data_IF_807475873493
#
_entry.id   IF_807475873493
#
_cell.length_a   1.000
_cell.length_b   1.000
_cell.length_c   1.000
_cell.angle_alpha   90.00
_cell.angle_beta   90.00
_cell.angle_gamma   90.00
#
_symmetry.space_group_name_H-M   'P 1'
#
loop_
_entity.id
_entity.type
_entity.pdbx_description
1 polymer ?
#
# COMPACT_ATOMS: atom_id res chain seq x y z
N UNK A 1 3.61 -9.20 3.22
CA UNK A 1 2.90 -9.43 4.00
C UNK A 1 2.68 -8.53 5.21
N UNK A 2 1.25 -7.50 5.14
CA UNK A 2 1.03 -6.85 6.52
C UNK A 2 0.31 -7.22 7.33
N UNK A 3 -0.18 -8.37 7.46
CA UNK A 3 -1.01 -8.92 8.85
C UNK A 3 -0.45 -8.54 9.40
N UNK A 4 0.60 -8.21 10.34
CA UNK A 4 0.90 -7.45 11.49
C UNK A 4 0.91 -6.11 11.83
N UNK A 5 -0.07 -5.30 10.94
CA UNK A 5 -0.10 -3.79 10.68
C UNK A 5 -0.48 -3.49 11.98
N UNK A 6 -0.29 -2.14 13.35
CA UNK A 6 -0.74 -1.62 14.30
C UNK A 6 -1.39 -0.96 13.87
N UNK A 7 -2.86 -0.38 14.23
CA UNK A 7 -3.60 0.60 13.84
C UNK A 7 -3.17 2.18 14.45
N UNK A 8 -2.14 2.32 15.57
CA UNK A 8 -1.73 3.15 16.17
C UNK A 8 0.19 2.12 16.17
N UNK A 9 0.81 3.56 15.38
CA UNK A 9 2.34 3.07 15.66
C UNK A 9 2.91 4.33 16.21
N UNK A 10 3.77 4.80 16.85
CA UNK A 10 4.44 5.75 17.77
C UNK A 10 6.10 5.50 16.93
N UNK A 11 6.82 6.67 16.59
CA UNK A 11 7.98 6.43 15.35
C UNK A 11 8.41 8.23 15.07
N UNK A 12 9.57 8.17 15.16
CA UNK A 12 10.43 9.73 14.61
C UNK A 12 9.43 10.77 15.14
N UNK A 13 9.23 10.94 16.75
CA UNK A 13 8.20 11.80 16.86
C UNK A 13 7.04 11.96 17.06
N UNK A 14 6.19 11.26 16.14
CA UNK A 14 5.03 11.08 15.43
C UNK A 14 4.25 9.93 15.90
N UNK A 15 2.69 10.08 15.77
CA UNK A 15 2.18 8.96 15.73
C UNK A 15 1.42 8.65 14.21
N UNK A 16 1.70 7.23 13.65
CA UNK A 16 1.28 6.98 12.84
C UNK A 16 0.20 6.06 12.72
N UNK A 17 -1.06 6.80 12.03
CA UNK A 17 -2.48 5.79 12.19
C UNK A 17 -2.63 5.37 11.01
N UNK A 18 -3.48 3.81 10.99
CA UNK A 18 -3.44 2.72 10.10
C UNK A 18 -5.00 2.80 10.28
N UNK A 19 -6.09 3.38 9.61
CA UNK A 19 -6.94 3.19 10.42
C UNK A 19 -7.94 2.03 9.48
N UNK A 20 -7.37 1.77 8.11
CA UNK A 20 -7.57 0.43 7.64
C UNK A 20 -6.69 -1.06 7.85
N UNK A 21 -6.32 -0.78 8.68
CA UNK A 21 -5.20 -1.75 9.03
C UNK A 21 -5.79 -3.57 8.85
N UNK A 22 -6.38 -3.27 9.61
CA UNK A 22 -7.63 -4.81 9.68
C UNK A 22 -8.39 -4.61 8.56
N UNK A 23 -8.98 -3.91 7.61
CA UNK A 23 -9.79 -3.94 6.67
C UNK A 23 -9.05 -5.21 5.56
N UNK A 24 -9.89 -6.30 4.99
CA UNK A 24 -9.81 -7.06 4.08
C UNK A 24 -10.05 -6.10 2.68
N UNK A 25 -9.48 -6.61 1.64
CA UNK A 25 -9.89 -6.32 0.16
C UNK A 25 -11.69 -6.39 -0.34
N UNK A 26 -12.33 -7.17 0.35
CA UNK A 26 -13.73 -7.10 -0.08
C UNK A 26 -14.13 -6.35 1.00
N UNK A 27 -13.75 -5.71 1.84
CA UNK A 27 -14.73 -4.59 2.95
C UNK A 27 -14.00 -3.29 2.34
N UNK A 28 -12.84 -3.43 1.81
CA UNK A 28 -12.35 -1.59 0.80
C UNK A 28 -13.07 -1.67 -0.83
N UNK A 29 -13.29 -2.83 -0.97
CA UNK A 29 -14.70 -3.04 -2.40
C UNK A 29 -15.74 -2.21 -2.12
N UNK A 30 -16.69 -3.43 -0.81
CA UNK A 30 -17.45 -2.96 -0.80
C UNK A 30 -17.95 -1.43 -0.15
N UNK A 31 -16.77 -0.55 0.36
CA UNK A 31 -17.25 0.52 0.60
C UNK A 31 -17.08 1.61 -0.58
N UNK A 32 -15.91 1.31 -1.34
CA UNK A 32 -16.06 1.94 -3.05
C UNK A 32 -17.92 1.67 -4.04
N UNK A 33 -18.21 0.73 -3.53
CA UNK A 33 -19.56 0.56 -4.01
C UNK A 33 -20.34 1.54 -3.41
N UNK A 34 -20.19 0.95 -1.76
CA UNK A 34 -21.63 1.72 -1.24
C UNK A 34 -21.41 3.08 -0.93
N UNK A 35 -20.31 4.24 -1.32
CA UNK A 35 -19.93 5.08 -1.52
C UNK A 35 -19.82 5.95 -2.88
N UNK A 36 -20.19 5.12 -4.31
CA UNK A 36 -19.70 5.41 -5.29
C UNK A 36 -18.24 6.18 -5.77
N UNK A 37 -17.17 5.61 -4.71
CA UNK A 37 -16.01 6.30 -5.26
C UNK A 37 -15.45 5.21 -6.48
N UNK A 38 -14.97 5.99 -7.45
CA UNK A 38 -14.01 5.69 -8.47
C UNK A 38 -12.74 4.66 -8.00
N UNK A 39 -12.68 3.75 -8.69
CA UNK A 39 -11.21 2.91 -8.72
C UNK A 39 -10.67 3.75 -9.59
N UNK A 40 -9.20 3.75 -9.61
CA UNK A 40 -7.97 4.35 -10.28
C UNK A 40 -8.20 3.19 -11.60
N UNK A 41 -8.44 3.77 -13.16
CA UNK A 41 -8.36 3.11 -14.16
C UNK A 41 -7.44 1.81 -14.40
N UNK A 42 -6.17 2.50 -13.51
CA UNK A 42 -4.99 0.94 -13.37
C UNK A 42 -5.60 -0.32 -13.00
N UNK A 43 -6.04 -0.18 -12.34
CA UNK A 43 -7.21 -1.76 -11.52
C UNK A 43 -7.46 -2.16 -12.65
N UNK A 44 -8.18 -1.99 -13.59
CA UNK A 44 -8.94 -2.61 -14.83
C UNK A 44 -8.00 -3.09 -15.12
N UNK A 45 -6.89 -2.86 -15.64
CA UNK A 45 -5.68 -3.23 -16.52
C UNK A 45 -4.95 -3.84 -15.99
N UNK A 46 -5.32 -4.35 -14.47
CA UNK A 46 -4.53 -5.18 -13.93
C UNK A 46 -3.32 -4.99 -12.89
N UNK A 47 -3.19 -3.88 -12.21
CA UNK A 47 -2.41 -3.12 -11.63
C UNK A 47 -3.21 -3.20 -10.43
N UNK A 48 -3.11 -3.76 -9.18
CA UNK A 48 -3.99 -4.15 -7.84
C UNK A 48 -3.36 -3.39 -7.06
N UNK A 49 -1.79 -2.71 -7.13
CA UNK A 49 -1.19 -2.21 -6.04
C UNK A 49 -0.43 -1.15 -7.25
N UNK A 50 -0.72 0.08 -7.23
CA UNK A 50 0.04 1.20 -8.08
C UNK A 50 1.22 1.67 -7.36
N UNK A 51 1.89 2.44 -8.01
CA UNK A 51 3.53 3.04 -7.22
C UNK A 51 3.68 3.70 -8.54
N UNK A 52 5.45 3.95 -8.45
CA UNK A 52 6.01 4.37 -9.39
C UNK A 52 5.89 3.91 -10.64
N UNK A 53 6.15 4.34 -11.98
CA UNK A 53 5.73 3.91 -13.59
C UNK A 53 7.37 2.91 -13.24
N UNK A 54 8.39 3.14 -13.11
CA UNK A 54 9.51 2.41 -13.43
C UNK A 54 9.35 1.33 -12.32
N UNK A 55 8.49 1.32 -11.28
CA UNK A 55 8.96 0.32 -9.67
C UNK A 55 7.16 -0.57 -10.11
N UNK A 56 6.28 -0.36 -10.98
CA UNK A 56 4.75 -1.06 -10.78
C UNK A 56 4.95 -2.17 -12.20
N UNK A 57 4.19 -3.37 -11.79
CA UNK A 57 3.82 -3.49 -13.30
C UNK A 57 2.51 -4.44 -13.18
N UNK A 58 1.95 -5.06 -14.18
CA UNK A 58 0.94 -5.50 -13.79
C UNK A 58 0.95 -6.65 -13.35
N UNK A 59 0.04 -7.66 -12.43
CA UNK A 59 0.05 -9.00 -12.21
C UNK A 59 -1.05 -10.19 -12.25
N UNK A 60 -0.58 -11.33 -12.96
CA UNK A 60 -1.14 -12.38 -13.42
C UNK A 60 -2.28 -12.62 -12.64
N UNK A 61 -3.60 -13.13 -12.61
CA UNK A 61 -4.53 -13.91 -11.87
C UNK A 61 -4.31 -14.89 -11.13
N UNK A 62 -4.46 -14.51 -9.47
CA UNK A 62 -3.71 -15.40 -8.40
C UNK A 62 -2.80 -15.33 -7.92
N UNK A 63 -2.26 -13.97 -8.72
CA UNK A 63 -0.72 -13.18 -7.91
C UNK A 63 -0.98 -12.98 -6.91
N UNK A 64 -0.05 -12.53 -5.86
CA UNK A 64 -0.29 -11.27 -4.90
C UNK A 64 -0.33 -10.29 -5.27
N UNK A 65 -1.45 -9.74 -4.61
CA UNK A 65 -1.66 -8.02 -5.33
C UNK A 65 -0.68 -7.14 -5.06
N UNK A 66 0.22 -7.38 -4.35
CA UNK A 66 1.26 -6.46 -4.27
C UNK A 66 2.95 -6.90 -5.10
N UNK A 67 2.62 -8.39 -5.99
CA UNK A 67 4.00 -8.83 -6.25
C UNK A 67 4.62 -7.81 -7.66
N UNK A 68 3.48 -7.09 -8.43
CA UNK A 68 3.86 -6.03 -9.13
C UNK A 68 4.65 -4.83 -8.59
N UNK A 69 4.95 -4.63 -7.29
CA UNK A 69 5.39 -3.52 -6.89
C UNK A 69 6.95 -3.87 -6.57
N UNK A 70 8.28 -3.66 -7.05
CA UNK A 70 9.25 -3.61 -6.98
C UNK A 70 10.00 -4.90 -7.49
N UNK A 71 8.67 -5.37 -8.35
CA UNK A 71 9.24 -6.61 -9.83
C UNK A 71 10.58 -6.15 -9.96
N UNK A 72 11.90 -7.59 -9.58
CA UNK A 72 13.30 -7.42 -9.90
C UNK A 72 14.21 -6.57 -9.28
N UNK A 73 13.12 -6.30 -8.39
CA UNK A 73 14.06 -5.40 -6.92
C UNK A 73 14.66 -6.12 -5.95
N UNK A 74 15.54 -6.09 -4.94
CA UNK A 74 15.25 -6.70 -3.42
C UNK A 74 15.01 -5.44 -2.80
N UNK A 75 13.48 -5.49 -2.61
CA UNK A 75 13.25 -4.16 -1.80
C UNK A 75 11.77 -4.59 -1.73
N UNK A 76 11.04 -4.45 -0.57
CA UNK A 76 9.81 -4.91 -0.37
C UNK A 76 8.63 -4.01 0.55
N UNK A 77 9.35 -2.67 1.34
CA UNK A 77 8.72 -1.79 1.03
C UNK A 77 9.56 -0.29 1.07
N UNK A 78 8.37 0.54 0.57
CA UNK A 78 8.62 2.62 0.15
C UNK A 78 9.02 2.70 1.34
N UNK A 79 10.27 3.60 1.66
CA UNK A 79 10.92 4.68 2.20
C UNK A 79 10.31 5.51 2.79
N UNK A 80 8.70 5.90 2.54
CA UNK A 80 7.63 6.28 3.28
C UNK A 80 7.32 5.77 4.29
N UNK A 81 8.01 4.72 4.35
CA UNK A 81 7.27 3.27 6.05
C UNK A 81 8.70 3.42 6.37
N UNK A 82 9.75 3.74 6.12
CA UNK A 82 10.95 3.38 6.70
C UNK A 82 11.48 4.61 6.80
N UNK A 83 12.29 4.43 8.65
CA UNK A 83 12.86 5.79 9.07
C UNK A 83 14.54 5.72 8.48
N UNK A 84 14.94 7.46 9.13
CA UNK A 84 13.83 8.91 9.24
C UNK A 84 13.93 9.87 8.62
N UNK A 85 12.99 10.89 8.51
CA UNK A 85 12.81 12.04 8.26
C UNK A 85 14.01 12.83 8.31
N UNK A 86 14.68 13.76 7.57
CA UNK A 86 15.85 14.26 7.46
C UNK A 86 15.75 15.39 8.61
N UNK A 87 14.64 15.46 9.36
CA UNK A 87 14.74 16.78 10.36
C UNK A 87 14.61 16.84 11.96
N UNK A 88 15.15 14.96 12.12
CA UNK A 88 15.65 14.90 13.38
C UNK A 88 16.15 15.43 14.45
N UNK A 89 17.16 16.32 13.48
CA UNK A 89 18.61 16.60 14.35
C UNK A 89 18.87 18.21 13.54
N UNK A 90 17.97 18.87 13.44
CA UNK A 90 18.29 20.35 13.91
C UNK A 90 17.42 20.55 15.42
#
# INVERSE_FOLDING_TARGET
DRSGLQSVEWSDGRYKINPLAHWTADQIRSEFEMRDLPQHPLVAQGFPSIGCAPCTRAVAPGEDVRSGRWADLDKTECGIHSQPWMGANI
#
